data_IF_331689870508
#
_entry.id   IF_331689870508
#
_cell.length_a   1.000
_cell.length_b   1.000
_cell.length_c   1.000
_cell.angle_alpha   90.00
_cell.angle_beta   90.00
_cell.angle_gamma   90.00
#
_symmetry.space_group_name_H-M   'P 1'
#
loop_
_entity.id
_entity.type
_entity.pdbx_description
1 polymer ?
#
# COMPACT_ATOMS: atom_id res chain seq x y z
N UNK A 1 -12.97 -42.84 -5.32
CA UNK A 1 -13.63 -42.85 -3.86
C UNK A 1 -12.36 -42.66 -3.03
N UNK A 2 -10.76 -42.88 -3.99
CA UNK A 2 -9.95 -42.13 -3.21
C UNK A 2 -9.41 -41.00 -3.75
N UNK A 3 -9.44 -40.56 -4.61
CA UNK A 3 -8.72 -39.49 -5.41
C UNK A 3 -9.94 -38.06 -4.72
N UNK A 4 -11.29 -38.30 -4.15
CA UNK A 4 -11.43 -37.22 -3.62
C UNK A 4 -11.24 -37.00 -2.67
N UNK A 5 -10.50 -37.95 -1.42
CA UNK A 5 -10.03 -37.59 -0.38
C UNK A 5 -8.46 -37.02 -0.51
N UNK A 6 -7.87 -37.15 -1.54
CA UNK A 6 -6.74 -36.85 -1.38
C UNK A 6 -6.99 -34.95 -2.03
N UNK A 7 -7.42 -35.17 -3.07
CA UNK A 7 -8.01 -33.62 -3.45
C UNK A 7 -8.38 -32.62 -2.17
N UNK A 8 -8.67 -33.07 -1.62
CA UNK A 8 -9.27 -32.05 -0.25
C UNK A 8 -7.68 -32.46 1.07
N UNK A 9 -7.28 -33.00 0.88
CA UNK A 9 -6.11 -32.95 1.68
C UNK A 9 -5.08 -32.46 0.99
N UNK A 10 -4.79 -32.19 -0.78
CA UNK A 10 -3.83 -31.47 -1.23
C UNK A 10 -4.38 -29.71 -0.94
N UNK A 11 -5.57 -29.81 -1.46
CA UNK A 11 -6.47 -28.16 -1.34
C UNK A 11 -6.06 -27.58 0.06
N UNK A 12 -6.11 -28.69 1.75
CA UNK A 12 -6.25 -28.35 2.96
C UNK A 12 -4.32 -27.51 3.02
N UNK A 13 -3.50 -28.76 2.66
CA UNK A 13 -2.41 -28.17 2.85
C UNK A 13 -1.39 -26.72 1.81
N UNK A 14 -2.26 -26.48 0.48
CA UNK A 14 -2.23 -25.77 -0.37
C UNK A 14 -2.64 -24.28 0.40
N UNK A 15 -3.88 -24.35 1.05
CA UNK A 15 -4.34 -23.45 1.73
C UNK A 15 -3.52 -22.86 3.41
N UNK A 16 -2.90 -23.91 3.53
CA UNK A 16 -2.14 -23.45 4.72
C UNK A 16 -0.50 -22.99 4.33
N UNK A 17 -0.19 -23.88 3.13
CA UNK A 17 1.27 -23.31 3.33
C UNK A 17 0.96 -21.59 2.76
N UNK A 18 0.22 -21.29 1.77
CA UNK A 18 -0.33 -20.08 1.20
C UNK A 18 -0.53 -18.80 2.29
N UNK A 19 -1.36 -19.25 3.39
CA UNK A 19 -2.08 -18.73 4.29
C UNK A 19 -0.34 -18.55 5.06
N UNK A 20 0.74 -19.30 5.62
CA UNK A 20 1.71 -19.15 5.64
C UNK A 20 2.45 -18.36 5.43
N UNK A 21 2.58 -18.36 4.08
CA UNK A 21 3.52 -17.81 2.94
C UNK A 21 2.94 -16.16 3.17
N UNK A 22 1.62 -15.93 3.06
CA UNK A 22 0.76 -14.54 3.35
C UNK A 22 0.91 -14.07 3.93
N UNK A 23 1.39 -14.33 5.50
CA UNK A 23 1.77 -14.08 7.11
C UNK A 23 3.62 -13.57 6.97
N UNK A 24 4.27 -14.14 6.53
CA UNK A 24 5.38 -13.82 6.46
C UNK A 24 6.59 -12.84 5.17
N UNK A 25 5.08 -13.29 4.46
CA UNK A 25 5.82 -12.18 3.03
C UNK A 25 5.37 -10.77 3.58
N UNK A 26 6.69 -10.25 2.75
CA UNK A 26 6.61 -8.70 2.77
C UNK A 26 5.11 -8.03 1.99
N UNK A 27 5.02 -8.92 1.04
CA UNK A 27 3.44 -8.26 0.58
C UNK A 27 2.55 -8.36 1.05
N UNK A 28 1.84 -8.33 1.97
CA UNK A 28 0.23 -8.83 2.91
C UNK A 28 -0.55 -8.16 1.59
N UNK A 29 -1.01 -9.03 0.77
CA UNK A 29 -1.83 -8.44 0.18
C UNK A 29 -3.12 -7.76 0.14
N UNK A 30 -3.70 -7.77 1.60
CA UNK A 30 -4.31 -6.92 2.42
C UNK A 30 -3.82 -5.44 2.64
N UNK A 31 -2.76 -5.57 2.51
CA UNK A 31 -2.05 -4.07 3.43
C UNK A 31 -2.18 -3.71 2.07
N UNK A 32 -1.37 -3.97 0.63
CA UNK A 32 -1.57 -3.93 -1.04
C UNK A 32 -2.92 -3.48 -1.14
N UNK A 33 -3.63 -3.95 -0.74
CA UNK A 33 -5.41 -3.37 -1.22
C UNK A 33 -5.76 -2.15 -0.59
N UNK A 34 -5.08 -2.21 0.93
CA UNK A 34 -5.36 -0.99 1.65
C UNK A 34 -5.18 0.59 0.84
N UNK A 35 -3.59 0.53 1.03
CA UNK A 35 -2.96 1.03 0.54
C UNK A 35 -3.51 1.74 -1.33
N UNK A 36 -3.59 1.02 -2.08
CA UNK A 36 -4.15 1.18 -3.21
C UNK A 36 -5.67 2.44 -3.43
N UNK A 37 -6.57 1.66 -2.18
CA UNK A 37 -8.05 2.20 -1.50
C UNK A 37 -7.94 3.23 -1.07
N UNK A 38 -6.63 3.85 -0.08
CA UNK A 38 -6.36 4.92 0.32
C UNK A 38 -5.82 5.74 -1.00
N UNK A 39 -4.89 5.52 -1.75
CA UNK A 39 -4.64 6.30 -2.82
C UNK A 39 -6.18 6.77 -3.61
N UNK A 40 -6.77 5.90 -4.27
CA UNK A 40 -7.50 5.55 -4.83
C UNK A 40 -8.24 7.11 -4.08
N UNK A 41 -8.82 7.16 -2.58
CA UNK A 41 -9.70 8.08 -2.20
C UNK A 41 -8.93 9.30 -1.98
N UNK A 42 -7.49 9.53 -1.63
CA UNK A 42 -6.59 10.57 -1.83
C UNK A 42 -6.71 11.04 -3.05
N UNK A 43 -6.93 10.64 -4.21
CA UNK A 43 -7.15 11.16 -6.20
C UNK A 43 -8.18 11.52 -6.25
N UNK A 44 -9.38 10.99 -5.66
CA UNK A 44 -10.35 11.60 -6.20
C UNK A 44 -10.83 12.85 -5.20
N UNK A 45 -10.26 13.31 -3.98
CA UNK A 45 -10.85 14.04 -3.49
C UNK A 45 -10.45 15.49 -3.69
N UNK A 46 -9.35 15.67 -4.32
CA UNK A 46 -8.60 16.84 -4.99
C UNK A 46 -7.80 18.08 -3.78
N UNK A 47 -8.45 17.94 -3.07
CA UNK A 47 -8.09 18.63 -1.84
C UNK A 47 -7.15 18.47 -1.26
N UNK A 48 -6.88 17.19 -0.78
CA UNK A 48 -5.89 16.24 -0.13
C UNK A 48 -4.93 16.10 -0.88
N UNK A 49 -4.85 15.66 -2.57
CA UNK A 49 -3.75 15.37 -3.17
C UNK A 49 -3.36 16.83 -3.42
N UNK A 50 -3.54 17.88 -3.52
CA UNK A 50 -3.10 19.30 -3.41
C UNK A 50 -2.37 19.84 -2.02
N UNK A 51 -3.42 19.31 -1.03
CA UNK A 51 -2.35 19.73 0.29
C UNK A 51 -0.71 18.78 0.50
N UNK A 52 -0.87 17.34 0.15
CA UNK A 52 0.38 16.71 -0.04
C UNK A 52 1.33 17.17 -0.97
N UNK A 53 0.88 17.68 -2.30
CA UNK A 53 1.90 18.42 -2.94
C UNK A 53 2.28 19.65 -2.59
N UNK A 54 1.96 20.20 -1.81
CA UNK A 54 2.37 21.66 -0.76
C UNK A 54 2.93 20.95 -0.11
N UNK A 55 3.06 20.08 0.42
CA UNK A 55 3.05 19.76 1.63
C UNK A 55 4.68 19.38 1.08
N UNK A 56 4.67 18.53 0.33
CA UNK A 56 6.15 17.52 -0.23
C UNK A 56 6.78 18.53 -0.83
N UNK A 57 6.42 19.88 -1.69
CA UNK A 57 7.16 20.73 -2.23
C UNK A 57 7.70 21.89 -1.29
N UNK A 58 6.86 21.89 0.25
CA UNK A 58 7.79 22.77 1.07
C UNK A 58 7.12 24.14 1.20
N UNK A 59 6.18 24.15 0.65
CA UNK A 59 5.05 25.46 0.58
C UNK A 59 4.32 26.15 1.47
N UNK A 60 4.21 24.83 2.56
CA UNK A 60 3.16 25.29 3.40
C UNK A 60 3.48 25.83 5.06
N UNK A 61 5.06 25.98 4.64
CA UNK A 61 5.97 26.89 5.75
C UNK A 61 7.27 27.53 5.71
N UNK A 62 7.59 27.87 6.45
CA UNK A 62 9.06 28.76 6.29
C UNK A 62 10.20 27.73 5.34
N UNK A 63 9.81 27.89 4.20
CA UNK A 63 10.41 26.91 3.14
C UNK A 63 11.81 27.95 2.95
N UNK A 64 13.51 27.44 3.56
CA UNK A 64 14.67 27.89 3.30
C UNK A 64 14.92 28.65 2.06
N UNK A 65 15.79 29.84 2.20
CA UNK A 65 15.94 31.21 1.22
C UNK A 65 16.32 30.07 0.23
N UNK A 66 16.89 29.06 0.00
CA UNK A 66 17.69 28.07 -0.95
C UNK A 66 16.51 27.74 -1.84
N UNK A 67 15.51 27.63 -1.32
CA UNK A 67 14.45 26.49 -2.05
C UNK A 67 13.64 27.62 -2.68
N UNK A 68 13.50 28.90 -2.40
CA UNK A 68 12.94 29.79 -3.32
C UNK A 68 13.53 30.78 -4.09
N UNK A 69 14.92 30.19 -4.52
CA UNK A 69 15.70 30.77 -5.49
C UNK A 69 16.39 32.08 -4.56
N UNK A 70 16.15 32.11 -2.98
CA UNK A 70 16.90 33.28 -2.45
C UNK A 70 18.32 33.29 -2.06
N UNK A 71 19.33 34.21 -1.98
CA UNK A 71 20.80 33.85 -1.69
C UNK A 71 20.71 33.97 -0.36
N UNK A 72 21.45 33.46 0.11
CA UNK A 72 21.47 33.14 1.92
C UNK A 72 22.03 34.46 2.24
#
# INVERSE_FOLDING_TARGET
RYERWRRFDVFQMAVATDGINRLFSPDIAPLRALRDIGMGLVDRSGFFKKWILREAAGLTGNAPKLVQGLPL
#
